data_IF_225526523703
#
_entry.id   IF_225526523703
#
_cell.length_a   1.000
_cell.length_b   1.000
_cell.length_c   1.000
_cell.angle_alpha   90.00
_cell.angle_beta   90.00
_cell.angle_gamma   90.00
#
_symmetry.space_group_name_H-M   'P 1'
#
loop_
_entity.id
_entity.type
_entity.pdbx_description
1 polymer ?
#
# COMPACT_ATOMS: atom_id res chain seq x y z
N UNK A 1 -30.70 5.43 -39.78
CA UNK A 1 -29.35 5.14 -39.77
C UNK A 1 -28.19 4.95 -38.29
N UNK A 2 -28.16 3.93 -38.16
CA UNK A 2 -27.31 3.77 -36.80
C UNK A 2 -26.16 3.86 -36.14
N UNK A 3 -25.77 4.75 -35.73
CA UNK A 3 -24.44 4.59 -34.77
C UNK A 3 -23.31 5.05 -34.36
N UNK A 4 -22.87 5.90 -33.34
CA UNK A 4 -21.79 4.93 -32.62
C UNK A 4 -21.58 4.34 -31.55
N UNK A 5 -22.13 3.65 -30.43
CA UNK A 5 -22.12 3.12 -28.81
C UNK A 5 -20.72 2.80 -28.67
N UNK A 6 -20.14 1.79 -29.48
CA UNK A 6 -19.52 1.29 -29.73
C UNK A 6 -18.05 1.61 -29.32
N UNK A 7 -17.32 2.80 -29.92
CA UNK A 7 -16.52 3.84 -30.11
C UNK A 7 -16.26 4.38 -28.33
N UNK A 8 -17.66 4.62 -27.93
CA UNK A 8 -17.45 5.46 -26.75
C UNK A 8 -17.09 5.05 -25.67
N UNK A 9 -17.49 3.21 -25.74
CA UNK A 9 -16.81 2.31 -24.40
C UNK A 9 -15.61 1.72 -24.51
N UNK A 10 -14.66 1.77 -25.59
CA UNK A 10 -13.31 1.58 -26.29
C UNK A 10 -12.49 2.40 -25.97
N UNK A 11 -12.95 4.15 -25.83
CA UNK A 11 -12.09 4.84 -25.40
C UNK A 11 -12.13 5.57 -24.21
N UNK A 12 -13.25 4.63 -23.25
CA UNK A 12 -13.48 5.21 -21.45
C UNK A 12 -12.72 4.22 -20.80
N UNK A 13 -12.06 2.48 -21.48
CA UNK A 13 -12.17 1.74 -20.90
C UNK A 13 -10.21 1.59 -21.22
N UNK A 14 -9.92 2.40 -22.33
CA UNK A 14 -8.38 2.53 -22.40
C UNK A 14 -7.47 3.51 -22.24
N UNK A 15 -8.18 4.36 -20.90
CA UNK A 15 -7.48 5.76 -20.30
C UNK A 15 -7.18 5.31 -18.84
N UNK A 16 -8.09 4.01 -18.93
CA UNK A 16 -8.11 3.31 -17.28
C UNK A 16 -6.98 2.14 -16.90
N UNK A 17 -6.27 1.77 -17.98
CA UNK A 17 -5.35 1.29 -17.42
C UNK A 17 -3.92 1.22 -16.99
N UNK A 18 -3.28 0.74 -15.45
CA UNK A 18 -2.27 0.78 -15.49
C UNK A 18 -1.23 -0.06 -16.20
N UNK A 19 -0.80 0.74 -17.64
CA UNK A 19 -0.06 -0.23 -18.51
C UNK A 19 1.06 -1.09 -17.83
N UNK A 20 1.35 -2.07 -18.56
CA UNK A 20 2.90 -2.47 -18.11
C UNK A 20 3.92 -1.96 -18.20
N UNK A 21 4.03 -0.72 -19.02
CA UNK A 21 5.39 -0.10 -19.47
C UNK A 21 5.18 0.99 -17.89
N UNK A 22 4.15 1.49 -17.66
CA UNK A 22 4.04 2.64 -16.23
C UNK A 22 4.27 1.58 -14.76
N UNK A 23 3.95 0.46 -14.79
CA UNK A 23 4.40 -0.35 -13.84
C UNK A 23 5.62 -0.64 -13.64
N UNK A 24 6.08 -0.81 -14.81
CA UNK A 24 7.94 -1.41 -14.79
C UNK A 24 8.62 0.33 -14.35
N UNK A 25 8.21 1.14 -14.80
CA UNK A 25 8.54 2.54 -14.79
C UNK A 25 8.58 2.97 -13.36
N UNK A 26 7.09 2.82 -12.61
CA UNK A 26 7.30 3.11 -11.31
C UNK A 26 8.61 2.25 -10.41
N UNK A 27 8.14 0.58 -10.60
CA UNK A 27 8.89 0.01 -10.33
C UNK A 27 10.58 0.55 -10.15
N UNK A 28 11.22 1.01 -11.12
CA UNK A 28 12.34 1.14 -11.54
C UNK A 28 12.83 3.05 -10.65
N UNK A 29 11.74 3.40 -10.87
CA UNK A 29 12.08 4.59 -10.02
C UNK A 29 11.97 4.17 -8.52
N UNK A 30 11.13 3.62 -8.00
CA UNK A 30 11.33 2.92 -6.75
C UNK A 30 12.54 2.40 -6.42
N UNK A 31 12.84 1.80 -7.47
CA UNK A 31 14.20 0.92 -7.08
C UNK A 31 15.64 1.69 -7.19
N UNK A 32 15.38 2.87 -7.82
CA UNK A 32 16.45 3.58 -8.00
C UNK A 32 16.60 4.35 -6.11
N UNK A 33 15.40 4.85 -6.15
CA UNK A 33 15.26 5.55 -4.65
C UNK A 33 16.03 4.52 -3.36
N UNK A 34 15.16 3.79 -3.45
CA UNK A 34 15.87 2.51 -2.46
C UNK A 34 17.37 2.31 -2.44
N UNK A 35 17.93 1.92 -3.42
CA UNK A 35 19.38 2.08 -3.96
C UNK A 35 20.25 3.23 -3.69
N UNK A 36 19.44 4.47 -3.98
CA UNK A 36 20.32 5.85 -3.73
C UNK A 36 20.13 5.85 -2.20
N UNK A 37 19.03 5.49 -1.65
CA UNK A 37 19.08 5.15 0.11
C UNK A 37 20.18 4.85 0.51
N UNK A 38 20.36 3.51 0.33
CA UNK A 38 21.11 2.50 0.55
C UNK A 38 22.36 3.20 0.49
N UNK A 39 22.76 3.53 -0.43
CA UNK A 39 24.48 4.34 -1.06
C UNK A 39 24.58 5.48 -0.27
N UNK A 40 23.35 5.89 0.14
CA UNK A 40 23.66 7.51 1.04
C UNK A 40 24.30 6.69 2.69
N UNK A 41 23.13 5.48 3.21
CA UNK A 41 23.44 4.75 4.03
C UNK A 41 25.00 4.75 4.42
N UNK A 42 25.27 4.01 3.41
CA UNK A 42 26.78 3.35 3.36
C UNK A 42 27.82 4.12 3.83
N UNK A 43 27.56 5.47 2.71
CA UNK A 43 28.73 6.43 2.50
C UNK A 43 28.53 7.38 3.90
N UNK A 44 27.55 7.42 4.93
CA UNK A 44 27.22 8.23 5.54
C UNK A 44 26.98 7.75 7.24
N UNK A 45 27.88 6.76 7.49
CA UNK A 45 27.75 6.06 8.97
C UNK A 45 27.45 4.37 9.08
N UNK A 46 27.15 3.98 7.42
CA UNK A 46 26.87 2.44 7.18
C UNK A 46 25.37 2.25 7.33
N UNK A 47 25.53 1.10 6.56
CA UNK A 47 23.99 0.28 6.44
C UNK A 47 23.48 -0.06 7.51
N UNK A 48 22.10 0.81 7.89
CA UNK A 48 21.50 0.43 9.43
C UNK A 48 20.77 -1.24 9.61
N UNK A 49 20.86 -1.80 10.32
CA UNK A 49 20.30 -2.47 10.93
C UNK A 49 19.38 -2.48 11.91
N UNK A 50 17.73 -3.04 10.82
CA UNK A 50 16.77 -2.91 11.82
C UNK A 50 16.36 -4.18 12.90
N UNK A 51 16.03 -4.11 14.19
CA UNK A 51 15.32 -5.31 14.91
C UNK A 51 14.14 -5.44 14.71
N UNK A 52 13.32 -6.31 14.82
CA UNK A 52 12.53 -7.02 15.33
C UNK A 52 11.44 -5.95 16.00
N UNK A 53 10.48 -5.43 16.52
CA UNK A 53 9.94 -4.85 17.54
C UNK A 53 10.74 -3.68 18.12
N UNK A 54 11.77 -3.15 17.94
CA UNK A 54 12.78 -2.15 18.31
C UNK A 54 13.42 -2.98 19.57
N UNK A 55 13.35 -4.40 19.63
CA UNK A 55 14.40 -4.74 20.45
C UNK A 55 15.78 -5.45 19.70
N UNK A 56 16.73 -5.32 20.29
CA UNK A 56 18.23 -5.60 20.11
C UNK A 56 18.37 -7.10 20.06
N UNK A 57 17.32 -7.91 20.98
CA UNK A 57 17.46 -9.27 21.45
C UNK A 57 16.92 -10.13 20.02
N UNK A 58 16.06 -9.58 19.61
CA UNK A 58 15.77 -9.96 18.34
C UNK A 58 16.17 -10.07 17.25
N UNK A 59 15.90 -10.66 16.19
CA UNK A 59 16.86 -10.90 14.77
C UNK A 59 16.88 -9.38 13.97
N UNK A 60 18.00 -9.06 13.90
CA UNK A 60 18.41 -8.08 13.24
C UNK A 60 18.42 -7.63 11.55
N UNK A 61 17.88 -7.02 10.75
CA UNK A 61 17.63 -6.99 9.24
C UNK A 61 17.80 -6.35 8.87
N UNK A 62 19.06 -6.24 8.10
CA UNK A 62 20.06 -5.13 7.80
C UNK A 62 18.95 -4.41 6.09
N UNK A 63 19.26 -3.11 6.64
CA UNK A 63 18.29 -2.30 5.51
C UNK A 63 18.34 -2.81 3.92
N UNK A 64 20.03 -3.32 3.66
CA UNK A 64 19.95 -3.81 1.96
C UNK A 64 19.18 -4.75 1.66
N UNK A 65 18.62 -5.60 2.45
CA UNK A 65 17.28 -6.25 2.08
C UNK A 65 16.30 -5.84 1.01
N UNK A 66 16.20 -4.90 2.07
CA UNK A 66 15.03 -3.40 1.30
C UNK A 66 15.09 -3.55 -0.12
N UNK A 67 16.34 -3.30 -0.71
CA UNK A 67 16.99 -2.91 -1.83
C UNK A 67 16.52 -3.69 -3.07
N UNK A 68 16.16 -5.29 -2.57
CA UNK A 68 15.42 -6.46 -3.36
C UNK A 68 14.40 -6.87 -3.39
N UNK A 69 13.89 -6.53 -1.80
CA UNK A 69 12.62 -7.28 -1.67
C UNK A 69 11.84 -6.15 -2.37
N UNK A 70 11.83 -4.54 -1.86
CA UNK A 70 10.51 -3.67 -2.30
C UNK A 70 10.67 -3.52 -3.45
N UNK A 71 11.30 -3.71 -4.89
CA UNK A 71 11.23 -3.80 -6.11
C UNK A 71 10.30 -4.35 -6.39
N UNK A 72 10.68 -5.92 -5.95
CA UNK A 72 9.84 -7.02 -6.37
C UNK A 72 8.22 -6.91 -5.62
N UNK A 73 8.22 -6.29 -4.44
CA UNK A 73 6.92 -6.17 -3.91
C UNK A 73 6.04 -5.11 -4.14
N UNK A 74 7.07 -3.82 -4.91
CA UNK A 74 6.20 -2.52 -5.57
C UNK A 74 5.40 -3.50 -6.68
N UNK A 75 6.37 -4.20 -7.46
CA UNK A 75 6.04 -4.60 -8.93
C UNK A 75 4.91 -5.37 -8.77
N UNK A 76 4.80 -6.70 -7.73
CA UNK A 76 3.70 -7.28 -7.44
C UNK A 76 2.16 -6.65 -7.05
N UNK A 77 2.40 -5.54 -5.94
CA UNK A 77 1.31 -5.10 -5.44
C UNK A 77 0.67 -3.97 -6.87
N UNK A 78 1.74 -3.28 -7.30
CA UNK A 78 0.97 -3.09 -9.08
C UNK A 78 0.18 -3.62 -10.20
N UNK A 79 0.62 -5.25 -10.13
CA UNK A 79 0.37 -6.01 -10.94
C UNK A 79 -1.17 -6.07 -10.39
N UNK A 80 -1.21 -6.56 -9.08
CA UNK A 80 -2.68 -6.37 -8.08
C UNK A 80 -3.52 -5.62 -8.33
N UNK A 81 -3.08 -4.52 -8.59
CA UNK A 81 -3.79 -3.00 -9.14
C UNK A 81 -4.37 -3.14 -10.30
N UNK A 82 -3.11 -3.38 -11.10
CA UNK A 82 -3.72 -3.36 -12.76
C UNK A 82 -4.51 -4.96 -13.21
N UNK A 83 -4.60 -5.90 -12.29
CA UNK A 83 -5.74 -6.64 -12.93
C UNK A 83 -6.54 -6.20 -11.92
N UNK A 84 -6.98 -5.77 -10.92
CA UNK A 84 -8.13 -5.29 -10.55
C UNK A 84 -9.33 -4.35 -11.45
N UNK A 85 -8.20 -3.31 -11.38
CA UNK A 85 -8.65 -2.15 -12.70
C UNK A 85 -9.29 -2.92 -14.59
N UNK A 86 -8.74 -4.16 -14.49
CA UNK A 86 -9.13 -4.97 -16.14
C UNK A 86 -10.08 -5.40 -15.66
N UNK A 87 -11.14 -5.42 -14.50
CA UNK A 87 -11.92 -6.52 -14.27
C UNK A 87 -13.42 -5.74 -14.89
N UNK A 88 -13.76 -6.79 -15.68
CA UNK A 88 -15.42 -6.08 -16.12
C UNK A 88 -16.34 -4.97 -15.19
N UNK A 89 -16.11 -5.85 -13.66
CA UNK A 89 -17.48 -5.58 -12.58
C UNK A 89 -16.28 -4.15 -11.59
N UNK A 90 -15.05 -3.62 -11.89
CA UNK A 90 -14.23 -2.76 -11.63
C UNK A 90 -14.94 -1.41 -12.07
N UNK A 91 -15.21 -0.62 -10.55
CA UNK A 91 -15.82 0.91 -10.44
C UNK A 91 -14.79 1.46 -9.72
N UNK A 92 -13.79 1.36 -9.46
CA UNK A 92 -12.50 2.12 -8.97
C UNK A 92 -11.72 2.63 -10.34
N UNK A 93 -11.61 3.89 -10.21
CA UNK A 93 -10.90 5.26 -11.21
C UNK A 93 -9.25 5.22 -11.14
N UNK A 94 -8.37 5.01 -11.98
CA UNK A 94 -7.20 5.47 -12.10
C UNK A 94 -6.75 6.14 -10.55
N UNK A 95 -7.25 7.35 -10.91
CA UNK A 95 -7.22 8.73 -9.84
C UNK A 95 -7.75 8.35 -8.38
N UNK A 96 -9.33 7.25 -7.65
CA UNK A 96 -9.30 6.89 -6.81
C UNK A 96 -8.28 5.95 -6.19
N UNK A 97 -7.58 5.36 -7.30
CA UNK A 97 -6.30 4.81 -6.69
C UNK A 97 -5.11 5.52 -6.11
N UNK A 98 -4.66 5.97 -7.41
CA UNK A 98 -3.29 7.28 -6.69
C UNK A 98 -3.94 7.96 -5.43
N UNK A 99 -4.91 8.23 -5.26
CA UNK A 99 -5.73 8.97 -3.60
C UNK A 99 -5.48 7.74 -2.21
N UNK A 100 -5.84 6.54 -2.72
CA UNK A 100 -5.38 5.62 -1.71
C UNK A 100 -4.03 5.25 -1.49
N UNK A 101 -3.22 5.77 -2.56
CA UNK A 101 -1.91 5.08 -2.72
C UNK A 101 -1.16 6.14 -1.45
N UNK A 102 -1.65 7.41 -1.94
CA UNK A 102 -1.10 8.61 -1.00
C UNK A 102 -1.79 8.76 0.12
N UNK A 103 -2.61 8.10 0.58
CA UNK A 103 -3.87 8.34 1.44
C UNK A 103 -2.85 7.72 2.70
N UNK A 104 -2.29 6.09 2.23
CA UNK A 104 -1.39 5.25 2.65
C UNK A 104 0.11 5.85 3.08
N UNK A 105 0.63 6.58 1.86
CA UNK A 105 1.66 6.72 1.94
C UNK A 105 1.69 8.01 3.16
N UNK A 106 0.76 8.97 3.31
CA UNK A 106 1.02 10.24 4.42
C UNK A 106 0.86 9.47 5.38
N UNK A 107 -0.01 8.58 5.73
CA UNK A 107 -0.56 7.67 6.76
C UNK A 107 0.93 7.21 7.45
N UNK A 108 1.55 6.73 6.51
CA UNK A 108 2.86 5.90 7.22
C UNK A 108 3.88 6.56 7.55
N UNK A 109 4.27 7.91 6.84
CA UNK A 109 5.09 9.26 7.01
C UNK A 109 4.92 9.79 8.37
N UNK A 110 3.38 10.13 8.21
CA UNK A 110 3.10 10.59 9.98
C UNK A 110 3.56 9.27 10.97
N UNK A 111 3.16 8.38 10.94
CA UNK A 111 3.87 7.24 11.71
C UNK A 111 5.20 7.25 12.30
N UNK A 112 5.72 7.43 11.30
CA UNK A 112 7.59 7.13 10.83
C UNK A 112 7.66 8.54 11.81
N UNK A 113 7.24 9.41 11.36
CA UNK A 113 7.57 11.04 11.92
C UNK A 113 7.42 11.42 13.31
N UNK A 114 6.46 10.77 14.01
CA UNK A 114 6.25 10.34 15.71
C UNK A 114 7.24 9.77 16.07
N UNK A 115 7.09 8.80 15.11
CA UNK A 115 8.12 7.61 16.31
C UNK A 115 9.10 7.82 16.17
N UNK A 116 9.76 8.40 14.92
CA UNK A 116 11.30 9.40 15.21
C UNK A 116 11.36 10.16 16.38
N UNK A 117 10.89 10.62 16.41
CA UNK A 117 10.63 12.43 17.40
C UNK A 117 10.27 11.88 18.63
N UNK A 118 9.71 10.47 18.97
CA UNK A 118 9.33 10.02 20.68
C UNK A 118 7.65 10.49 21.15
N UNK A 119 7.18 11.24 19.79
CA UNK A 119 5.78 11.82 19.75
C UNK A 119 4.82 10.46 20.30
N UNK A 120 4.50 10.43 21.79
CA UNK A 120 3.35 9.47 21.73
C UNK A 120 1.86 9.78 21.56
N UNK A 121 1.62 10.21 20.19
CA UNK A 121 0.34 10.60 19.17
C UNK A 121 0.46 8.96 17.99
N UNK A 122 1.89 8.44 18.21
CA UNK A 122 1.58 7.00 16.97
C UNK A 122 0.30 6.10 17.76
N UNK A 123 0.44 5.94 18.91
CA UNK A 123 -0.61 4.97 19.83
C UNK A 123 -1.95 5.36 19.42
N UNK A 124 -2.41 6.33 19.25
CA UNK A 124 -3.67 7.33 18.90
C UNK A 124 -3.76 7.25 17.29
N UNK A 125 -2.62 7.68 16.23
CA UNK A 125 -2.82 7.07 14.99
C UNK A 125 -3.00 5.78 14.54
N UNK A 126 -2.76 5.02 15.45
CA UNK A 126 -2.13 3.98 15.12
C UNK A 126 -3.92 3.24 15.12
N UNK A 127 -4.33 4.12 16.19
CA UNK A 127 -5.91 3.34 16.87
C UNK A 127 -6.93 3.50 15.79
N UNK A 128 -6.88 5.31 15.16
CA UNK A 128 -7.32 5.69 14.55
C UNK A 128 -7.98 5.05 13.26
N UNK A 129 -6.97 3.88 12.79
CA UNK A 129 -6.49 2.89 11.16
C UNK A 129 -7.37 2.06 11.79
N UNK A 130 -7.98 1.49 12.81
CA UNK A 130 -8.49 0.44 12.85
C UNK A 130 -10.69 0.88 13.07
N UNK A 131 -10.73 2.33 13.66
CA UNK A 131 -11.88 2.96 13.28
C UNK A 131 -12.15 3.13 11.56
N UNK A 132 -11.40 3.88 11.02
CA UNK A 132 -11.52 3.63 9.49
C UNK A 132 -11.23 2.57 8.87
N UNK A 133 -10.88 1.49 9.40
CA UNK A 133 -10.88 0.25 8.62
C UNK A 133 -12.36 -0.42 8.79
N UNK A 134 -13.53 0.01 9.33
CA UNK A 134 -14.93 0.09 9.61
C UNK A 134 -15.69 0.38 8.27
N UNK A 135 -15.24 1.78 7.97
CA UNK A 135 -15.40 2.59 6.33
C UNK A 135 -15.21 2.29 5.25
N UNK A 136 -13.41 2.15 5.52
CA UNK A 136 -12.97 2.39 4.08
C UNK A 136 -12.40 0.63 3.88
N UNK A 137 -12.12 0.18 2.79
CA UNK A 137 -11.34 -1.00 2.37
C UNK A 137 -9.75 -1.00 2.24
N UNK A 138 -9.51 -0.49 3.64
CA UNK A 138 -8.32 -0.30 4.08
C UNK A 138 -6.73 -1.66 3.35
N UNK A 139 -7.55 -3.16 3.26
CA UNK A 139 -6.90 -4.45 2.52
C UNK A 139 -6.44 -3.85 1.26
N UNK A 140 -6.93 -2.84 0.58
CA UNK A 140 -6.12 -2.45 -0.95
C UNK A 140 -5.60 -2.64 -1.01
N UNK A 141 -4.50 -3.05 -2.11
CA UNK A 141 -2.87 -2.64 -2.64
C UNK A 141 -2.50 -1.81 -2.39
N UNK A 142 -3.37 -0.81 -2.97
CA UNK A 142 -2.68 0.82 -3.25
C UNK A 142 -2.54 1.37 -1.45
N UNK A 143 -3.11 0.98 -0.66
CA UNK A 143 -3.25 1.65 0.76
C UNK A 143 -1.47 1.09 0.92
N UNK A 144 -1.75 -0.46 1.35
CA UNK A 144 -0.51 -1.14 1.40
C UNK A 144 0.31 -0.85 0.69
N UNK A 145 0.70 -0.78 -0.52
CA UNK A 145 2.12 0.00 -1.00
C UNK A 145 2.13 1.27 -0.73
N UNK A 146 1.46 2.02 -0.45
CA UNK A 146 1.69 3.41 0.15
C UNK A 146 2.01 3.49 1.92
N UNK A 147 1.74 2.47 2.58
CA UNK A 147 1.94 2.15 3.74
C UNK A 147 3.54 1.68 3.64
N UNK A 148 3.71 0.97 2.77
CA UNK A 148 5.27 0.18 2.58
C UNK A 148 6.54 1.29 2.34
N UNK A 149 5.84 2.11 1.64
CA UNK A 149 6.79 3.02 0.64
C UNK A 149 6.91 4.20 1.87
N UNK A 150 5.86 4.94 2.63
CA UNK A 150 6.47 6.18 3.92
C UNK A 150 6.74 5.03 4.99
N UNK A 151 6.68 4.28 5.02
CA UNK A 151 7.48 3.43 6.09
C UNK A 151 8.92 2.77 6.36
N UNK A 152 9.42 2.60 5.09
CA UNK A 152 10.37 1.87 4.27
C UNK A 152 11.28 2.71 5.03
N UNK A 153 11.85 4.00 5.09
CA UNK A 153 12.71 4.90 5.19
C UNK A 153 12.47 5.51 6.49
N UNK A 154 11.85 4.75 7.63
CA UNK A 154 12.69 4.69 9.29
C UNK A 154 12.73 3.39 9.68
N UNK A 155 12.05 2.42 9.07
CA UNK A 155 11.74 0.78 9.88
C UNK A 155 12.64 0.13 9.38
N UNK A 156 13.08 0.55 7.58
CA UNK A 156 13.73 -0.66 6.38
C UNK A 156 12.78 -1.12 5.73
N UNK A 157 12.72 -1.63 4.25
CA UNK A 157 11.29 -2.18 3.95
C UNK A 157 10.78 -3.65 4.30
N UNK A 158 11.24 -4.47 5.18
CA UNK A 158 10.77 -6.02 5.61
C UNK A 158 9.93 -6.01 6.73
N UNK A 159 10.12 -5.00 7.61
CA UNK A 159 8.98 -4.57 8.68
C UNK A 159 8.17 -4.31 8.15
N UNK A 160 7.87 -3.21 7.64
CA UNK A 160 6.25 -2.77 7.06
C UNK A 160 5.67 -3.51 6.10
N UNK A 161 6.57 -4.14 5.48
CA UNK A 161 5.97 -5.68 4.84
C UNK A 161 5.63 -6.60 5.58
N UNK A 162 5.88 -6.88 6.54
CA UNK A 162 5.34 -7.78 7.54
C UNK A 162 4.22 -7.27 8.35
N UNK A 163 4.34 -6.22 9.11
CA UNK A 163 3.12 -5.84 9.78
C UNK A 163 2.31 -5.43 8.91
N UNK A 164 2.29 -4.64 7.69
CA UNK A 164 1.54 -4.31 6.71
C UNK A 164 0.88 -5.66 6.39
N UNK A 165 1.08 -7.02 6.29
CA UNK A 165 0.39 -7.85 5.70
C UNK A 165 -0.60 -8.46 6.70
N UNK A 166 0.10 -8.35 7.94
CA UNK A 166 -0.82 -8.79 8.97
C UNK A 166 -2.02 -7.66 9.24
N UNK A 167 -1.77 -6.58 8.83
CA UNK A 167 -2.71 -5.40 9.51
C UNK A 167 -3.77 -5.55 7.82
N UNK A 168 -3.51 -6.01 6.92
CA UNK A 168 -4.01 -6.10 5.45
C UNK A 168 -5.37 -7.22 6.14
N UNK A 169 -4.35 -8.21 6.74
CA UNK A 169 -5.29 -9.55 6.93
C UNK A 169 -6.91 -9.08 7.79
N UNK A 170 -6.11 -8.84 8.45
CA UNK A 170 -7.23 -7.92 9.96
C UNK A 170 -8.13 -6.77 9.19
N UNK A 171 -7.84 -5.88 8.29
CA UNK A 171 -8.67 -5.28 8.15
C UNK A 171 -9.58 -5.90 7.03
N UNK A 172 -9.16 -7.00 6.18
CA UNK A 172 -10.03 -7.88 5.40
C UNK A 172 -10.81 -8.82 5.83
N UNK A 173 -10.88 -8.95 7.27
CA UNK A 173 -11.73 -9.73 8.15
C UNK A 173 -12.80 -9.00 8.58
N UNK A 174 -12.43 -7.64 9.12
CA UNK A 174 -13.46 -6.79 9.92
C UNK A 174 -14.30 -5.99 8.33
N UNK A 175 -13.60 -5.80 6.85
CA UNK A 175 -14.17 -5.81 6.19
C UNK A 175 -15.59 -7.06 5.61
N UNK A 176 -14.96 -7.83 5.39
CA UNK A 176 -15.82 -9.26 5.73
C UNK A 176 -17.05 -8.90 6.63
N UNK A 177 -17.12 -8.74 8.07
CA UNK A 177 -17.74 -9.55 8.94
C UNK A 177 -18.94 -8.40 8.67
N UNK A 178 -18.12 -6.99 8.59
CA UNK A 178 -19.25 -5.57 8.16
C UNK A 178 -20.20 -6.11 7.28
N UNK A 179 -19.36 -6.72 6.25
CA UNK A 179 -20.26 -6.89 4.69
C UNK A 179 -21.17 -7.82 5.11
N UNK A 180 -20.81 -8.84 5.52
CA UNK A 180 -22.04 -9.75 6.37
C UNK A 180 -23.00 -9.31 6.64
N UNK A 181 -22.64 -8.61 7.90
CA UNK A 181 -23.57 -8.43 8.74
C UNK A 181 -24.85 -7.08 8.08
N UNK A 182 -24.02 -6.40 7.22
CA UNK A 182 -25.61 -5.55 5.93
C UNK A 182 -25.68 -6.36 5.12
N UNK A 183 -25.19 -7.54 4.61
CA UNK A 183 -26.26 -8.65 3.90
C UNK A 183 -27.29 -9.22 4.91
N UNK A 184 -27.13 -9.74 5.75
CA UNK A 184 -28.15 -10.04 6.77
C UNK A 184 -29.41 -9.04 7.68
N UNK A 185 -29.09 -7.85 7.48
CA UNK A 185 -29.56 -6.75 7.94
C UNK A 185 -30.67 -6.27 6.34
N UNK A 186 -30.16 -6.79 5.37
CA UNK A 186 -30.91 -6.28 4.22
C UNK A 186 -32.68 -6.69 3.98
N UNK A 187 -33.61 -6.34 4.26
CA UNK A 187 -34.68 -6.78 4.31
C UNK A 187 -35.12 -7.69 2.44
N UNK A 188 -35.55 -8.61 2.71
CA UNK A 188 -35.66 -9.44 1.33
C UNK A 188 -36.78 -8.46 0.81
N UNK A 189 -36.36 -8.19 -0.24
CA UNK A 189 -37.89 -7.41 -1.38
C UNK A 189 -38.42 -8.32 -2.23
N UNK A 190 -39.22 -8.49 -1.55
CA UNK A 190 -40.32 -9.35 -2.41
C UNK A 190 -40.50 -8.53 -3.87
#
# INVERSE_FOLDING_TARGET
MPRPIATSIKSKTMNQQLSQKLRLLITAVITLLIWGHIGWDYTHGGIPTHYILHNADMPGIPNWWGGIVLPFFTYFLLYRIAKRLNRPDNTDSLKLVGLRLVAGLVFAISISVCFMNGIEATDYIMGLIFILAFIFQLYKSEYFLGWVLGASFAFGAIIPIGFGSILCLVFFLIYQLVSGIKRLLRPKSN
#
